data_IF_767505540450
#
_entry.id   IF_767505540450
#
_cell.length_a   1.000
_cell.length_b   1.000
_cell.length_c   1.000
_cell.angle_alpha   90.00
_cell.angle_beta   90.00
_cell.angle_gamma   90.00
#
_symmetry.space_group_name_H-M   'P 1'
#
loop_
_entity.id
_entity.type
_entity.pdbx_description
1 polymer ?
#
# COMPACT_ATOMS: atom_id res chain seq x y z
N UNK A 1 37.52 -22.52 13.52
CA UNK A 1 37.65 -22.58 12.41
C UNK A 1 36.18 -23.64 11.82
N UNK A 2 35.56 -23.16 11.08
CA UNK A 2 34.38 -23.67 10.54
C UNK A 2 34.18 -22.95 9.55
N UNK A 3 34.50 -23.16 8.60
CA UNK A 3 33.90 -21.91 7.25
C UNK A 3 32.70 -22.67 6.56
N UNK A 4 31.21 -21.80 7.34
CA UNK A 4 30.15 -22.13 6.68
C UNK A 4 29.67 -21.08 5.35
N UNK A 5 30.04 -21.85 4.34
CA UNK A 5 30.26 -20.99 2.93
C UNK A 5 28.76 -20.75 2.40
N UNK A 6 28.40 -19.83 2.52
CA UNK A 6 27.10 -19.32 1.97
C UNK A 6 26.96 -19.73 0.33
N UNK A 7 26.14 -20.96 0.42
CA UNK A 7 25.75 -21.35 -0.77
C UNK A 7 24.39 -20.56 -1.14
N UNK A 8 24.49 -19.44 -1.56
CA UNK A 8 23.63 -18.36 -2.25
C UNK A 8 23.18 -18.83 -3.59
N UNK A 9 22.34 -20.13 -3.97
CA UNK A 9 21.57 -20.62 -4.87
C UNK A 9 20.59 -19.33 -5.62
N UNK A 10 21.74 -18.67 -6.70
CA UNK A 10 20.84 -17.85 -7.37
C UNK A 10 19.28 -18.60 -8.26
N UNK A 11 18.50 -17.80 -7.71
CA UNK A 11 17.24 -18.96 -8.38
C UNK A 11 17.24 -17.68 -9.75
N UNK A 12 17.50 -18.86 -11.30
CA UNK A 12 17.16 -18.08 -12.07
C UNK A 12 15.86 -17.78 -12.52
N UNK A 13 16.06 -16.81 -12.60
CA UNK A 13 14.77 -15.97 -12.68
C UNK A 13 14.19 -15.70 -14.59
N UNK A 14 14.21 -16.91 -15.24
CA UNK A 14 13.86 -17.21 -16.37
C UNK A 14 12.17 -17.26 -16.56
N UNK A 15 11.51 -15.82 -16.83
CA UNK A 15 10.02 -16.18 -16.74
C UNK A 15 9.65 -14.86 -17.20
N UNK A 16 10.12 -13.40 -17.55
CA UNK A 16 10.13 -12.18 -18.47
C UNK A 16 10.71 -11.83 -19.37
N UNK A 17 9.68 -11.38 -20.51
CA UNK A 17 10.14 -10.80 -21.74
C UNK A 17 9.92 -9.15 -21.60
N UNK A 18 10.48 -8.35 -20.41
CA UNK A 18 10.39 -6.86 -19.93
C UNK A 18 11.31 -6.23 -20.55
N UNK A 19 12.87 -7.22 -20.37
CA UNK A 19 14.18 -6.31 -20.97
C UNK A 19 13.98 -6.18 -22.28
N UNK A 20 13.55 -6.91 -23.31
CA UNK A 20 13.13 -6.89 -24.76
C UNK A 20 12.80 -5.46 -24.80
N UNK A 21 11.67 -5.00 -24.16
CA UNK A 21 10.73 -4.03 -24.41
C UNK A 21 11.75 -2.72 -24.22
N UNK A 22 12.73 -2.41 -23.16
CA UNK A 22 13.36 -1.26 -22.93
C UNK A 22 14.13 -0.98 -24.49
N UNK A 23 14.54 -2.00 -24.93
CA UNK A 23 15.97 -2.15 -25.90
C UNK A 23 14.54 -1.48 -27.35
N UNK A 24 13.97 -1.93 -27.62
CA UNK A 24 12.94 -1.48 -28.89
C UNK A 24 12.55 -0.18 -28.06
N UNK A 25 12.22 0.36 -27.16
CA UNK A 25 11.38 1.73 -26.62
C UNK A 25 13.13 2.65 -26.34
N UNK A 26 14.14 2.11 -26.57
CA UNK A 26 15.36 2.91 -26.45
C UNK A 26 15.79 3.69 -28.22
N UNK A 27 15.16 2.46 -28.83
CA UNK A 27 15.46 2.42 -30.79
C UNK A 27 14.31 3.61 -30.91
N UNK A 28 13.03 3.70 -30.38
CA UNK A 28 11.94 4.51 -30.73
C UNK A 28 12.29 6.21 -29.96
N UNK A 29 12.93 6.24 -29.04
CA UNK A 29 13.44 7.45 -29.08
C UNK A 29 14.35 8.21 -29.34
N UNK A 30 15.29 7.51 -30.06
CA UNK A 30 16.22 7.58 -30.56
C UNK A 30 16.08 8.30 -31.63
N UNK A 31 15.00 8.47 -32.53
CA UNK A 31 14.60 8.84 -33.84
C UNK A 31 13.75 9.80 -33.64
N UNK A 32 13.67 10.85 -32.35
CA UNK A 32 13.02 11.89 -31.64
C UNK A 32 13.95 13.52 -32.10
N UNK A 33 13.82 13.02 -33.30
CA UNK A 33 14.51 14.60 -33.46
C UNK A 33 13.48 16.22 -33.27
N UNK A 34 14.28 16.75 -32.01
CA UNK A 34 13.70 17.86 -31.09
C UNK A 34 13.39 19.12 -32.01
N UNK A 35 12.16 19.23 -32.61
CA UNK A 35 11.82 19.97 -33.58
C UNK A 35 12.20 21.52 -32.39
N UNK A 36 13.40 22.19 -32.97
CA UNK A 36 13.88 23.07 -32.33
C UNK A 36 12.78 24.68 -32.98
N UNK A 37 11.41 24.77 -32.38
CA UNK A 37 10.53 26.05 -32.64
C UNK A 37 11.48 27.05 -32.19
N UNK A 38 11.44 28.37 -32.94
CA UNK A 38 12.41 29.22 -33.04
C UNK A 38 11.26 30.40 -31.64
N UNK A 39 12.36 30.82 -31.12
CA UNK A 39 11.71 32.24 -30.55
C UNK A 39 11.73 32.78 -31.09
N UNK A 40 9.73 33.78 -31.20
CA UNK A 40 10.21 35.13 -30.85
C UNK A 40 8.50 35.53 -30.15
N UNK A 41 9.05 35.94 -29.15
CA UNK A 41 8.11 36.31 -27.80
C UNK A 41 7.02 37.05 -28.59
N UNK A 42 5.91 36.54 -28.97
CA UNK A 42 4.35 37.58 -29.16
C UNK A 42 3.20 36.45 -28.12
N UNK A 43 3.14 37.64 -27.33
CA UNK A 43 1.67 36.81 -26.14
C UNK A 43 1.15 35.55 -26.14
N UNK A 44 0.83 34.85 -25.08
CA UNK A 44 -0.41 33.67 -25.14
C UNK A 44 -1.55 34.01 -25.88
N UNK A 45 -1.55 33.42 -27.18
CA UNK A 45 -2.93 33.32 -27.43
C UNK A 45 -3.68 32.59 -26.85
N UNK A 46 -5.54 33.39 -26.74
CA UNK A 46 -6.52 32.69 -26.06
C UNK A 46 -6.88 31.26 -26.41
N UNK A 47 -6.85 30.51 -27.99
CA UNK A 47 -6.25 29.13 -28.61
C UNK A 47 -5.23 28.45 -27.89
N UNK A 48 -4.17 29.16 -27.87
CA UNK A 48 -3.31 27.79 -27.38
C UNK A 48 -3.49 27.54 -25.69
N UNK A 49 -4.32 28.63 -25.23
CA UNK A 49 -4.42 27.88 -23.84
C UNK A 49 -5.74 26.67 -23.82
N UNK A 50 -6.68 27.58 -24.84
CA UNK A 50 -7.84 26.56 -25.05
C UNK A 50 -7.46 25.10 -25.22
N UNK A 51 -7.14 24.89 -26.17
CA UNK A 51 -6.10 23.51 -26.45
C UNK A 51 -5.61 22.64 -25.51
N UNK A 52 -4.59 23.06 -24.63
CA UNK A 52 -4.52 23.01 -23.43
C UNK A 52 -4.57 22.36 -22.48
N UNK A 53 -6.15 23.41 -21.87
CA UNK A 53 -7.36 22.45 -20.86
C UNK A 53 -8.46 21.99 -21.60
N UNK A 54 -8.33 21.41 -22.71
CA UNK A 54 -8.91 20.59 -23.32
C UNK A 54 -8.30 18.80 -23.38
N UNK A 55 -6.89 19.19 -23.88
CA UNK A 55 -6.21 18.16 -23.76
C UNK A 55 -6.19 17.33 -21.82
N UNK A 56 -5.55 18.54 -21.21
CA UNK A 56 -5.94 17.98 -19.60
C UNK A 56 -6.96 17.20 -19.17
N UNK A 57 -8.18 18.15 -19.46
CA UNK A 57 -9.88 17.62 -19.30
C UNK A 57 -10.12 16.25 -19.63
N UNK A 58 -9.36 15.80 -20.79
CA UNK A 58 -9.64 14.27 -21.49
C UNK A 58 -8.58 13.14 -20.37
N UNK A 59 -7.63 14.17 -19.79
CA UNK A 59 -6.90 13.11 -19.04
C UNK A 59 -7.29 12.79 -17.88
N UNK A 60 -7.75 13.99 -16.81
CA UNK A 60 -8.00 14.02 -15.81
C UNK A 60 -9.34 13.10 -15.28
N UNK A 61 -10.51 12.99 -16.95
CA UNK A 61 -11.88 12.22 -17.07
C UNK A 61 -11.49 11.00 -16.51
N UNK A 62 -10.16 10.53 -17.47
CA UNK A 62 -9.68 8.87 -17.69
C UNK A 62 -9.28 8.80 -15.74
N UNK A 63 -8.10 10.10 -15.18
CA UNK A 63 -7.05 10.18 -14.49
C UNK A 63 -7.92 9.34 -13.12
N UNK A 64 -8.89 10.46 -12.89
CA UNK A 64 -10.01 10.06 -11.56
C UNK A 64 -10.14 9.22 -11.07
N UNK A 65 -11.20 8.74 -12.19
CA UNK A 65 -11.85 6.91 -11.64
C UNK A 65 -10.66 6.19 -11.34
N UNK A 66 -9.97 5.96 -12.04
CA UNK A 66 -9.05 4.78 -11.92
C UNK A 66 -8.03 4.98 -10.75
N UNK A 67 -7.38 6.34 -10.27
CA UNK A 67 -7.05 6.97 -8.93
C UNK A 67 -7.25 6.24 -8.09
N UNK A 68 -8.88 6.64 -7.98
CA UNK A 68 -9.65 6.23 -6.93
C UNK A 68 -10.19 5.15 -6.34
N UNK A 69 -10.19 4.02 -7.61
CA UNK A 69 -10.17 3.03 -7.56
C UNK A 69 -8.78 1.65 -6.78
N UNK A 70 -7.88 2.38 -7.63
CA UNK A 70 -6.38 2.29 -7.02
C UNK A 70 -6.11 2.24 -5.64
N UNK A 71 -6.55 3.31 -5.41
CA UNK A 71 -6.49 3.99 -3.94
C UNK A 71 -6.95 2.88 -2.68
N UNK A 72 -8.21 2.70 -2.94
CA UNK A 72 -9.46 2.29 -2.52
C UNK A 72 -8.86 0.76 -2.52
N UNK A 73 -8.34 0.05 -3.03
CA UNK A 73 -7.15 -1.46 -3.37
C UNK A 73 -6.47 -1.44 -2.58
N UNK A 74 -5.59 -0.30 -2.29
CA UNK A 74 -4.12 -0.07 -1.55
C UNK A 74 -4.52 -0.21 -0.20
N UNK A 75 -6.11 0.73 0.16
CA UNK A 75 -6.24 0.73 1.40
C UNK A 75 -6.66 -0.74 2.07
N UNK A 76 -7.70 -1.30 0.65
CA UNK A 76 -8.02 -2.57 1.53
C UNK A 76 -7.01 -3.54 1.91
N UNK A 77 -6.27 -3.61 1.09
CA UNK A 77 -4.71 -4.59 1.02
C UNK A 77 -3.77 -3.81 2.72
N UNK A 78 -3.87 -2.90 2.75
CA UNK A 78 -3.36 -2.33 4.19
C UNK A 78 -4.31 -2.35 5.05
N UNK A 79 -6.02 -2.84 5.21
CA UNK A 79 -6.14 -3.05 6.43
C UNK A 79 -6.08 -4.22 6.78
N UNK A 80 -6.26 -4.97 5.58
CA UNK A 80 -5.81 -6.77 5.79
C UNK A 80 -4.60 -6.94 6.79
N UNK A 81 -3.36 -6.28 5.88
CA UNK A 81 -2.10 -6.46 5.99
C UNK A 81 -2.41 -6.17 8.09
N UNK A 82 -2.92 -4.85 8.17
CA UNK A 82 -2.75 -5.04 9.84
C UNK A 82 -3.15 -5.32 10.54
N UNK A 83 -4.29 -5.89 10.49
CA UNK A 83 -5.07 -7.00 10.69
C UNK A 83 -4.51 -8.49 11.06
N UNK A 84 -4.05 -8.93 9.70
CA UNK A 84 -3.00 -9.93 10.30
C UNK A 84 -1.55 -9.36 11.58
N UNK A 85 -1.11 -8.76 11.70
CA UNK A 85 -0.32 -8.46 12.17
C UNK A 85 -0.70 -7.97 13.59
N UNK A 86 -1.92 -7.46 13.84
CA UNK A 86 -2.50 -7.54 15.15
C UNK A 86 -3.02 -9.19 15.87
N UNK A 87 -3.53 -9.81 14.92
CA UNK A 87 -3.61 -10.78 15.12
C UNK A 87 -3.00 -12.13 15.75
N UNK A 88 -1.83 -12.05 14.82
CA UNK A 88 0.05 -12.36 15.27
C UNK A 88 0.23 -12.16 16.64
N UNK A 89 -0.03 -11.05 17.00
CA UNK A 89 0.27 -10.29 18.56
C UNK A 89 -0.71 -10.47 19.48
N UNK A 90 -1.87 -10.99 19.00
CA UNK A 90 -3.11 -10.96 20.45
C UNK A 90 -2.41 -12.70 20.25
N UNK A 91 -2.41 -13.50 19.41
CA UNK A 91 -1.96 -14.82 19.45
C UNK A 91 -0.48 -15.11 20.21
N UNK A 92 0.36 -13.99 20.02
CA UNK A 92 1.38 -14.06 20.61
C UNK A 92 1.90 -13.82 21.92
N UNK A 93 0.43 -13.03 22.32
CA UNK A 93 0.42 -12.79 23.92
C UNK A 93 -0.06 -13.75 24.21
N UNK A 94 -1.18 -14.29 23.72
CA UNK A 94 -1.71 -15.38 24.68
C UNK A 94 -1.32 -16.41 25.02
N UNK A 95 -0.21 -16.80 23.64
CA UNK A 95 0.74 -17.70 24.30
C UNK A 95 1.58 -17.69 25.11
N UNK A 96 2.44 -16.45 25.59
CA UNK A 96 2.82 -16.13 26.90
C UNK A 96 1.81 -15.87 27.71
N UNK A 97 0.93 -15.44 28.07
CA UNK A 97 -0.07 -15.02 29.04
C UNK A 97 -1.23 -16.85 29.32
N UNK A 98 -0.77 -17.79 29.13
CA UNK A 98 -1.93 -18.79 29.15
C UNK A 98 -3.24 -18.63 30.02
N UNK A 99 -3.09 -17.81 31.13
CA UNK A 99 -4.18 -17.74 32.11
C UNK A 99 -4.93 -16.44 32.11
N UNK A 100 -4.24 -15.47 31.15
CA UNK A 100 -4.97 -14.19 31.25
C UNK A 100 -6.20 -14.48 30.32
N UNK A 101 -7.56 -14.04 30.72
CA UNK A 101 -8.65 -13.29 29.38
C UNK A 101 -8.11 -12.72 28.41
N UNK A 102 -8.25 -13.03 26.94
CA UNK A 102 -8.02 -12.06 25.68
C UNK A 102 -8.80 -10.91 25.96
N UNK A 103 -8.01 -9.59 25.48
CA UNK A 103 -8.47 -8.18 25.42
C UNK A 103 -9.96 -8.32 25.18
N UNK A 104 -10.82 -7.33 25.58
CA UNK A 104 -12.07 -7.40 25.51
C UNK A 104 -12.33 -6.01 24.75
N UNK A 105 -11.63 -5.08 25.04
CA UNK A 105 -11.47 -3.23 24.71
C UNK A 105 -10.50 -2.77 23.67
N UNK A 106 -10.09 -1.76 23.16
CA UNK A 106 -9.49 -0.96 22.10
C UNK A 106 -7.97 -0.95 23.21
N UNK A 107 -8.35 -0.16 24.57
CA UNK A 107 -7.50 0.00 25.73
C UNK A 107 -7.31 -1.10 26.20
N UNK A 108 -7.92 -2.64 26.75
CA UNK A 108 -7.03 -3.40 27.06
C UNK A 108 -6.03 -4.14 25.86
N UNK A 109 -6.49 -3.88 24.60
CA UNK A 109 -5.68 -4.43 23.62
C UNK A 109 -4.08 -3.87 23.45
N UNK A 110 -4.32 -2.69 23.77
CA UNK A 110 -3.13 -1.39 23.72
C UNK A 110 -2.22 -1.75 24.74
N UNK A 111 -2.82 -2.09 25.89
CA UNK A 111 -2.34 -2.56 27.21
C UNK A 111 -1.78 -3.39 26.97
N UNK A 112 -1.90 -4.72 26.51
CA UNK A 112 -1.60 -6.01 25.97
C UNK A 112 -0.32 -5.98 25.02
N UNK A 113 -0.67 -5.05 23.95
CA UNK A 113 0.66 -5.52 22.85
C UNK A 113 1.72 -5.00 22.77
N UNK A 114 1.42 -3.80 23.51
CA UNK A 114 2.44 -2.44 22.98
C UNK A 114 2.63 -2.61 24.60
N UNK A 115 4.28 -2.15 25.03
CA UNK A 115 5.19 -2.04 23.51
C UNK A 115 5.96 -3.49 22.98
N UNK A 116 5.46 -4.45 23.68
CA UNK A 116 6.27 -5.52 23.83
C UNK A 116 5.85 -6.36 22.73
N UNK A 117 4.65 -6.88 22.08
CA UNK A 117 4.58 -7.33 20.80
C UNK A 117 4.08 -6.82 19.86
N UNK A 118 3.81 -5.63 19.86
CA UNK A 118 3.85 -4.32 18.59
C UNK A 118 4.47 -3.03 18.95
N UNK A 119 5.05 -2.05 17.98
CA UNK A 119 5.78 -1.03 18.25
C UNK A 119 4.49 0.19 18.72
N UNK A 120 3.86 0.21 17.63
CA UNK A 120 2.46 0.95 17.77
C UNK A 120 1.16 0.31 17.26
N UNK A 121 0.25 0.65 17.47
CA UNK A 121 -1.18 -0.05 16.87
C UNK A 121 -1.10 1.01 15.46
N UNK A 122 -1.02 -0.11 14.58
CA UNK A 122 -1.20 0.65 13.23
C UNK A 122 -2.66 1.30 13.05
N UNK A 123 -2.74 2.72 12.40
CA UNK A 123 -3.61 3.42 12.12
C UNK A 123 -4.60 3.12 10.73
N UNK A 124 -5.76 3.06 10.70
CA UNK A 124 -6.70 2.36 9.38
C UNK A 124 -6.05 3.78 8.36
N UNK A 125 -5.98 3.40 7.35
CA UNK A 125 -5.51 4.14 6.07
C UNK A 125 -6.94 4.96 5.27
N UNK A 126 -7.88 4.41 5.69
CA UNK A 126 -9.29 5.50 5.31
C UNK A 126 -9.49 6.24 5.80
N UNK A 127 -9.89 5.92 7.36
CA UNK A 127 -9.91 6.69 8.30
C UNK A 127 -9.41 7.54 9.72
N UNK A 128 -8.91 8.12 10.20
CA UNK A 128 -7.47 8.36 10.88
C UNK A 128 -8.02 7.87 11.99
N UNK A 129 -8.90 6.95 12.36
CA UNK A 129 -9.14 6.38 13.09
C UNK A 129 -8.63 5.09 13.43
N UNK A 130 -8.67 4.54 15.06
CA UNK A 130 -7.93 3.17 14.92
C UNK A 130 -9.02 1.88 14.71
N UNK A 131 -8.60 0.77 14.79
CA UNK A 131 -9.71 -0.29 14.51
C UNK A 131 -10.41 -0.60 15.69
N UNK A 132 -11.62 -1.18 15.77
CA UNK A 132 -12.57 -1.39 16.54
C UNK A 132 -12.58 -2.80 17.33
N UNK A 133 -12.54 -3.41 19.02
CA UNK A 133 -11.52 -4.50 18.94
C UNK A 133 -13.09 -4.89 19.63
N UNK A 134 -13.48 -5.96 19.57
CA UNK A 134 -14.71 -6.24 20.07
C UNK A 134 -14.43 -8.06 20.35
N UNK A 135 -14.05 -7.89 21.84
CA UNK A 135 -13.73 -9.26 22.43
C UNK A 135 -14.82 -9.55 23.49
N UNK A 136 -15.05 -11.05 24.30
CA UNK A 136 -15.96 -11.46 25.13
C UNK A 136 -14.69 -12.32 26.59
N UNK A 137 -13.56 -11.89 25.84
CA UNK A 137 -12.22 -12.68 26.86
C UNK A 137 -11.94 -13.98 26.44
N UNK A 138 -13.08 -14.82 26.23
CA UNK A 138 -12.43 -15.95 26.39
C UNK A 138 -12.04 -16.47 24.66
N UNK A 139 -12.65 -16.15 24.26
CA UNK A 139 -11.82 -16.08 22.39
C UNK A 139 -11.34 -15.09 21.71
N UNK A 140 -10.21 -15.45 21.02
CA UNK A 140 -9.72 -14.07 20.15
C UNK A 140 -10.21 -13.22 19.98
N UNK A 141 -10.11 -11.50 20.13
CA UNK A 141 -11.20 -10.82 19.79
C UNK A 141 -11.38 -10.28 18.50
N UNK A 142 -12.17 -9.88 18.23
CA UNK A 142 -12.74 -9.60 16.26
C UNK A 142 -12.37 -8.02 16.81
N UNK A 143 -10.87 -8.12 15.27
CA UNK A 143 -10.44 -6.58 14.86
C UNK A 143 -11.21 -5.88 13.83
N UNK A 144 -11.89 -4.75 13.85
CA UNK A 144 -12.33 -4.86 12.77
C UNK A 144 -12.29 -3.49 12.31
N UNK A 145 -12.06 -3.29 10.85
CA UNK A 145 -11.82 -1.93 10.36
C UNK A 145 -13.20 -1.24 10.04
N UNK A 146 -13.24 -0.19 9.79
CA UNK A 146 -14.27 1.02 9.43
C UNK A 146 -15.19 0.59 8.44
N UNK A 147 -14.70 0.10 7.64
CA UNK A 147 -15.37 -0.17 6.67
C UNK A 147 -16.08 -1.54 6.30
N UNK A 148 -15.90 -2.38 7.81
CA UNK A 148 -16.80 -3.45 8.17
C UNK A 148 -16.00 -4.97 7.67
N UNK A 149 -14.34 -4.92 7.49
CA UNK A 149 -13.94 -5.86 7.00
C UNK A 149 -13.38 -5.96 8.28
N UNK A 150 -14.06 -7.17 8.84
CA UNK A 150 -14.04 -7.99 9.79
C UNK A 150 -13.04 -8.95 9.21
N UNK A 151 -11.70 -9.42 10.33
CA UNK A 151 -10.65 -10.81 10.53
C UNK A 151 -11.29 -11.72 11.18
N UNK A 152 -11.46 -12.70 10.48
CA UNK A 152 -12.09 -13.72 11.38
C UNK A 152 -10.86 -15.18 12.13
#
# INVERSE_FOLDING_TARGET
MINLALTFRPKSFNGLPLVKLYSLFFLFYRRWKVVRYFRNEKGFTLIELMVVILIIGILVAIAVPVFNSARQSAYDRTCQANLRILDGAVETWKAANPTSDYPKDETELKAALVPDYVKSIPVCPMDSDSYTVTGDGNTAPSITCPNGHHYK
#
